data_IF_440782956529
#
_entry.id   IF_440782956529
#
_cell.length_a   1.000
_cell.length_b   1.000
_cell.length_c   1.000
_cell.angle_alpha   90.00
_cell.angle_beta   90.00
_cell.angle_gamma   90.00
#
_symmetry.space_group_name_H-M   'P 1'
#
loop_
_entity.id
_entity.type
_entity.pdbx_description
1 polymer ?
#
# COMPACT_ATOMS: atom_id res chain seq x y z
N UNK A 1 -13.62 -20.29 -27.57
CA UNK A 1 -12.86 -18.86 -26.62
C UNK A 1 -11.66 -19.12 -27.46
N UNK A 2 -10.33 -17.53 -27.46
CA UNK A 2 -9.88 -17.48 -27.39
C UNK A 2 -9.42 -17.25 -26.57
N UNK A 3 -7.65 -17.70 -26.06
CA UNK A 3 -7.13 -17.77 -24.70
C UNK A 3 -5.74 -16.88 -25.05
N UNK A 4 -5.56 -15.99 -24.77
CA UNK A 4 -3.97 -14.94 -24.67
C UNK A 4 -3.43 -15.08 -22.99
N UNK A 5 -2.08 -15.60 -23.17
CA UNK A 5 -1.65 -15.51 -22.14
C UNK A 5 -1.23 -14.46 -21.75
N UNK A 6 -0.59 -13.60 -20.47
CA UNK A 6 0.24 -12.54 -20.19
C UNK A 6 -0.26 -11.92 -21.37
N UNK A 7 -1.46 -11.25 -21.18
CA UNK A 7 -1.73 -10.31 -22.89
C UNK A 7 -1.53 -9.00 -22.60
N UNK A 8 -0.85 -8.04 -21.74
CA UNK A 8 0.39 -7.08 -21.79
C UNK A 8 1.45 -7.46 -21.70
N UNK A 9 2.05 -8.97 -20.80
CA UNK A 9 3.73 -8.84 -21.55
C UNK A 9 4.04 -8.61 -19.53
N UNK A 10 3.28 -8.29 -18.59
CA UNK A 10 3.52 -7.66 -17.33
C UNK A 10 2.83 -8.60 -15.96
N UNK A 11 2.51 -9.50 -16.22
CA UNK A 11 1.43 -10.32 -15.28
C UNK A 11 1.26 -11.75 -16.13
N UNK A 12 2.46 -12.84 -15.97
CA UNK A 12 2.69 -14.17 -16.53
C UNK A 12 1.47 -14.78 -15.74
N UNK A 13 1.47 -15.05 -14.84
CA UNK A 13 0.02 -15.65 -14.47
C UNK A 13 -1.46 -15.08 -14.57
N UNK A 14 -1.92 -14.73 -15.52
CA UNK A 14 -2.52 -13.99 -15.74
C UNK A 14 -3.31 -14.76 -17.04
N UNK A 15 -4.31 -14.91 -17.69
CA UNK A 15 -4.80 -14.76 -19.33
C UNK A 15 -6.05 -14.07 -19.21
N UNK A 16 -6.56 -13.56 -20.47
CA UNK A 16 -7.26 -13.00 -21.26
C UNK A 16 -8.46 -14.13 -22.17
N UNK A 17 -9.65 -14.39 -21.77
CA UNK A 17 -10.02 -15.20 -22.67
C UNK A 17 -11.60 -14.28 -23.30
N UNK A 18 -11.60 -14.93 -24.87
CA UNK A 18 -12.32 -13.39 -25.60
C UNK A 18 -13.05 -14.99 -26.48
N UNK A 19 -14.62 -14.57 -26.65
CA UNK A 19 -15.93 -15.12 -27.29
C UNK A 19 -16.85 -14.49 -27.39
N UNK A 20 -17.38 -14.84 -28.40
CA UNK A 20 -19.24 -14.19 -28.40
C UNK A 20 -20.15 -15.42 -28.21
N UNK A 21 -21.27 -15.08 -27.76
CA UNK A 21 -22.58 -15.53 -27.86
C UNK A 21 -23.49 -15.02 -28.46
N UNK A 22 -24.53 -15.94 -28.95
CA UNK A 22 -25.94 -15.61 -29.75
C UNK A 22 -26.75 -14.84 -29.32
N UNK A 23 -26.50 -14.95 -27.68
CA UNK A 23 -27.60 -13.82 -26.65
C UNK A 23 -26.88 -13.04 -25.93
N UNK A 24 -27.17 -12.10 -25.08
CA UNK A 24 -26.40 -12.09 -23.64
C UNK A 24 -26.67 -12.63 -22.94
N UNK A 25 -25.83 -13.23 -22.24
CA UNK A 25 -25.82 -14.21 -21.36
C UNK A 25 -24.10 -13.79 -20.34
N UNK A 26 -25.04 -14.17 -18.97
CA UNK A 26 -23.87 -14.43 -18.02
C UNK A 26 -22.70 -15.40 -17.71
N UNK A 27 -21.27 -15.09 -17.87
CA UNK A 27 -20.30 -16.41 -17.83
C UNK A 27 -19.99 -16.63 -16.12
N UNK A 28 -20.40 -17.71 -15.41
CA UNK A 28 -19.42 -18.03 -14.36
C UNK A 28 -18.27 -18.41 -14.96
N UNK A 29 -17.21 -18.21 -14.26
CA UNK A 29 -15.40 -18.75 -14.51
C UNK A 29 -15.26 -19.30 -13.28
N UNK A 30 -14.64 -20.48 -13.48
CA UNK A 30 -14.08 -20.80 -12.55
C UNK A 30 -12.46 -21.24 -12.68
N UNK A 31 -11.85 -20.70 -11.72
CA UNK A 31 -10.13 -21.08 -11.32
C UNK A 31 -10.08 -22.11 -10.41
N UNK A 32 -9.66 -23.13 -11.25
CA UNK A 32 -9.33 -24.43 -10.10
C UNK A 32 -8.14 -24.65 -9.41
N UNK A 33 -8.64 -24.35 -7.83
CA UNK A 33 -7.37 -24.15 -7.19
C UNK A 33 -6.80 -25.61 -6.13
N UNK A 34 -5.65 -25.92 -5.75
CA UNK A 34 -5.46 -27.54 -5.37
C UNK A 34 -6.22 -27.56 -4.05
N UNK A 35 -7.45 -26.69 -3.52
CA UNK A 35 -8.42 -27.08 -2.65
C UNK A 35 -9.25 -25.88 -3.22
N UNK A 36 -10.12 -26.04 -1.89
CA UNK A 36 -11.77 -25.23 -1.81
C UNK A 36 -10.99 -23.74 -2.00
N UNK A 37 -9.83 -23.90 -1.26
CA UNK A 37 -9.81 -22.22 -0.30
C UNK A 37 -8.66 -21.58 -1.30
N UNK A 38 -8.50 -21.94 -2.05
CA UNK A 38 -7.56 -21.65 -3.35
C UNK A 38 -8.17 -21.94 -4.96
N UNK A 39 -9.58 -22.07 -4.84
CA UNK A 39 -10.13 -22.34 -6.39
C UNK A 39 -10.87 -20.56 -6.06
N UNK A 40 -10.83 -19.79 -7.39
CA UNK A 40 -11.80 -18.55 -7.30
C UNK A 40 -12.85 -18.99 -8.36
N UNK A 41 -14.00 -18.35 -7.97
CA UNK A 41 -15.35 -18.32 -8.84
C UNK A 41 -16.00 -16.83 -9.00
N UNK A 42 -16.16 -16.51 -10.14
CA UNK A 42 -16.50 -15.49 -10.49
C UNK A 42 -18.31 -15.08 -11.75
N UNK A 43 -18.66 -14.87 -11.25
CA UNK A 43 -20.04 -13.97 -12.64
C UNK A 43 -19.47 -12.85 -13.08
N UNK A 44 -19.35 -12.69 -14.24
CA UNK A 44 -19.49 -12.13 -15.39
C UNK A 44 -20.90 -11.34 -15.77
N UNK A 45 -21.32 -10.15 -16.07
CA UNK A 45 -22.00 -9.66 -16.33
C UNK A 45 -23.00 -9.87 -17.96
N UNK A 46 -24.08 -10.36 -17.79
CA UNK A 46 -24.69 -10.74 -19.42
C UNK A 46 -23.91 -9.77 -20.72
N UNK A 47 -23.43 -10.29 -21.28
CA UNK A 47 -22.95 -9.52 -22.60
C UNK A 47 -23.01 -10.65 -23.72
N UNK A 48 -22.87 -10.30 -24.99
CA UNK A 48 -22.43 -10.78 -26.44
C UNK A 48 -21.02 -11.18 -26.60
N UNK A 49 -20.45 -10.00 -26.08
CA UNK A 49 -19.05 -10.04 -26.38
C UNK A 49 -18.06 -10.48 -25.04
N UNK A 50 -17.91 -11.25 -24.72
CA UNK A 50 -16.84 -11.66 -23.38
C UNK A 50 -15.35 -11.37 -23.68
N UNK A 51 -14.94 -10.49 -22.96
CA UNK A 51 -13.63 -10.12 -22.40
C UNK A 51 -13.31 -10.24 -21.27
N UNK A 52 -13.00 -12.01 -20.52
CA UNK A 52 -12.79 -12.52 -19.33
C UNK A 52 -11.41 -12.13 -18.47
N UNK A 53 -10.92 -11.61 -17.98
CA UNK A 53 -10.19 -11.17 -17.42
C UNK A 53 -9.65 -13.02 -16.41
N UNK A 54 -8.35 -13.20 -16.69
CA UNK A 54 -8.40 -14.77 -15.88
C UNK A 54 -7.28 -14.17 -14.80
N UNK A 55 -7.51 -14.31 -13.67
CA UNK A 55 -6.33 -14.22 -12.21
C UNK A 55 -6.37 -15.40 -11.52
N UNK A 56 -4.98 -15.78 -11.50
CA UNK A 56 -4.52 -16.49 -10.27
C UNK A 56 -4.75 -17.71 -10.76
N UNK A 57 -4.01 -17.69 -11.95
CA UNK A 57 -3.25 -19.09 -12.28
C UNK A 57 -1.70 -19.64 -11.42
N UNK A 58 -1.36 -20.84 -11.28
CA UNK A 58 -0.21 -21.46 -10.93
C UNK A 58 0.67 -21.73 -11.97
N UNK A 59 1.88 -21.20 -11.49
CA UNK A 59 3.22 -21.47 -12.66
C UNK A 59 3.16 -22.59 -12.79
N UNK A 60 4.32 -23.42 -13.44
CA UNK A 60 4.49 -24.42 -14.51
C UNK A 60 3.66 -25.33 -14.48
N UNK A 61 2.00 -24.83 -14.24
CA UNK A 61 1.01 -26.25 -14.83
C UNK A 61 0.21 -25.86 -16.12
N UNK A 62 -0.33 -27.12 -16.13
CA UNK A 62 -1.74 -26.69 -17.25
C UNK A 62 -3.21 -26.26 -16.35
N UNK A 63 -3.17 -25.25 -15.99
CA UNK A 63 -4.76 -24.76 -15.56
C UNK A 63 -5.77 -25.42 -15.54
N UNK A 64 -6.76 -25.56 -15.24
CA UNK A 64 -8.57 -25.65 -15.29
C UNK A 64 -8.56 -24.51 -15.10
N UNK A 65 -9.55 -23.50 -16.21
CA UNK A 65 -10.39 -22.64 -15.77
C UNK A 65 -11.71 -23.25 -16.65
N UNK A 66 -12.89 -23.16 -15.70
CA UNK A 66 -14.14 -23.55 -16.31
C UNK A 66 -14.89 -22.51 -16.59
N UNK A 67 -15.36 -22.59 -17.74
CA UNK A 67 -16.37 -21.34 -17.93
C UNK A 67 -18.09 -21.94 -17.97
N UNK A 68 -18.95 -21.68 -17.63
CA UNK A 68 -20.00 -21.98 -17.62
C UNK A 68 -20.90 -20.66 -17.89
N UNK A 69 -22.14 -21.44 -19.10
CA UNK A 69 -23.05 -20.21 -20.06
C UNK A 69 -24.56 -20.88 -19.82
N UNK A 70 -25.52 -20.34 -19.30
CA UNK A 70 -26.47 -21.18 -19.36
C UNK A 70 -26.07 -22.75 -18.68
N UNK A 71 -27.23 -23.61 -19.42
CA UNK A 71 -26.42 -25.27 -19.46
C UNK A 71 -25.50 -25.46 -20.33
N UNK A 72 -24.66 -24.45 -20.64
CA UNK A 72 -23.01 -24.75 -21.30
C UNK A 72 -22.16 -25.01 -20.45
N UNK A 73 -21.13 -25.85 -20.18
CA UNK A 73 -19.89 -25.93 -19.52
C UNK A 73 -18.97 -26.40 -20.46
N UNK A 74 -17.77 -25.19 -20.36
CA UNK A 74 -16.64 -25.63 -21.05
C UNK A 74 -14.96 -25.69 -20.22
N UNK A 75 -14.62 -26.28 -20.01
CA UNK A 75 -12.84 -26.64 -19.38
C UNK A 75 -12.18 -26.29 -21.02
N UNK A 76 -11.31 -25.11 -19.83
CA UNK A 76 -9.97 -24.76 -21.18
C UNK A 76 -8.19 -24.99 -20.22
N UNK A 77 -7.97 -25.70 -20.83
CA UNK A 77 -6.53 -26.05 -20.26
C UNK A 77 -5.56 -25.11 -20.79
N UNK A 78 -5.02 -24.13 -19.13
CA UNK A 78 -4.10 -22.96 -19.73
C UNK A 78 -2.97 -22.93 -19.57
N UNK A 79 -1.94 -23.41 -20.26
CA UNK A 79 0.00 -23.62 -19.74
C UNK A 79 0.19 -22.17 -19.27
N UNK A 80 0.75 -22.01 -18.28
CA UNK A 80 1.87 -20.69 -17.85
C UNK A 80 3.22 -21.23 -17.93
N UNK A 81 4.37 -20.51 -17.67
CA UNK A 81 5.76 -20.43 -17.57
C UNK A 81 6.12 -20.90 -16.52
N UNK A 82 7.28 -21.46 -15.67
CA UNK A 82 7.67 -21.38 -14.46
C UNK A 82 8.15 -20.40 -13.97
N UNK A 83 7.82 -19.87 -12.51
CA UNK A 83 8.63 -18.90 -11.93
C UNK A 83 9.78 -18.65 -12.28
N UNK A 84 10.27 -17.30 -12.55
CA UNK A 84 12.10 -16.40 -12.50
C UNK A 84 12.38 -17.74 -10.61
N UNK A 85 13.16 -18.13 -11.16
CA UNK A 85 14.46 -18.74 -10.35
C UNK A 85 14.91 -17.83 -8.84
N UNK A 86 14.79 -16.47 -8.88
CA UNK A 86 14.53 -15.55 -7.40
C UNK A 86 13.49 -14.87 -7.24
N UNK A 87 12.65 -15.47 -7.85
CA UNK A 87 11.20 -15.33 -6.65
C UNK A 87 11.21 -15.95 -5.59
N UNK A 88 10.86 -15.21 -4.54
CA UNK A 88 10.53 -15.38 -3.14
C UNK A 88 9.73 -16.47 -3.14
N UNK A 89 9.76 -17.19 -2.28
CA UNK A 89 8.77 -18.58 -1.75
C UNK A 89 8.78 -18.33 -0.50
N UNK A 90 7.27 -18.64 0.09
CA UNK A 90 7.28 -18.05 1.45
C UNK A 90 8.53 -19.87 2.21
N UNK A 91 9.27 -19.66 3.64
CA UNK A 91 9.74 -20.48 4.12
C UNK A 91 9.00 -21.29 5.11
N UNK A 92 7.78 -20.94 5.06
CA UNK A 92 6.49 -21.62 6.28
C UNK A 92 5.42 -20.82 5.84
N UNK A 93 4.20 -21.81 6.29
CA UNK A 93 2.90 -20.94 5.97
C UNK A 93 2.08 -21.32 7.05
N UNK A 94 1.76 -20.62 8.07
CA UNK A 94 0.70 -21.35 8.69
C UNK A 94 -0.51 -20.14 9.13
N UNK A 95 -1.41 -20.65 8.22
CA UNK A 95 -2.99 -20.08 7.81
C UNK A 95 -4.02 -20.55 8.81
N UNK A 96 -4.85 -19.77 9.50
CA UNK A 96 -6.27 -20.15 9.75
C UNK A 96 -7.07 -20.27 8.64
N UNK A 97 -6.90 -21.07 8.02
CA UNK A 97 -8.63 -21.45 6.77
C UNK A 97 -9.77 -20.94 7.04
N UNK A 98 -9.96 -21.31 8.05
CA UNK A 98 -11.65 -21.26 8.92
C UNK A 98 -11.75 -19.59 8.86
N UNK A 99 -10.65 -18.64 9.23
CA UNK A 99 -10.80 -17.48 9.39
C UNK A 99 -10.32 -16.04 7.73
N UNK A 100 -9.30 -16.85 7.25
CA UNK A 100 -9.20 -16.32 5.60
C UNK A 100 -10.13 -16.87 4.39
N UNK A 101 -10.96 -16.20 3.75
CA UNK A 101 -11.29 -16.04 2.73
C UNK A 101 -10.19 -17.21 1.12
N UNK A 102 -11.02 -16.68 0.40
CA UNK A 102 -10.22 -17.23 -1.01
C UNK A 102 -9.58 -16.20 -1.70
N UNK A 103 -8.97 -15.29 -0.74
CA UNK A 103 -8.41 -13.85 -0.92
C UNK A 103 -6.89 -14.22 -1.17
N UNK A 104 -6.13 -13.15 -2.07
CA UNK A 104 -4.46 -13.23 -2.49
C UNK A 104 -3.95 -12.32 -1.51
N UNK A 105 -2.85 -12.42 -1.19
CA UNK A 105 -1.86 -11.48 -0.27
C UNK A 105 -1.15 -10.62 -0.84
N UNK A 106 -1.25 -9.43 -1.40
CA UNK A 106 -0.06 -8.81 -2.10
C UNK A 106 1.02 -8.38 -1.24
N UNK A 107 2.20 -8.38 -2.33
CA UNK A 107 3.12 -7.80 -1.38
C UNK A 107 4.33 -7.34 -2.63
N UNK A 108 4.60 -5.93 -1.84
CA UNK A 108 6.24 -5.32 -2.83
C UNK A 108 7.70 -6.17 -2.19
N UNK A 109 8.69 -5.92 -2.79
CA UNK A 109 9.35 -6.32 -2.19
C UNK A 109 10.29 -5.14 -1.25
N UNK A 110 11.04 -5.11 -0.72
CA UNK A 110 11.53 -3.86 0.26
C UNK A 110 13.09 -3.41 -0.77
N UNK A 111 13.67 -4.68 -1.57
CA UNK A 111 14.76 -3.79 -1.96
C UNK A 111 14.58 -4.62 -3.74
N UNK A 112 15.13 -6.18 -4.11
CA UNK A 112 15.23 -6.68 -4.84
C UNK A 112 13.54 -7.58 -5.10
N UNK A 113 13.32 -7.77 -6.20
CA UNK A 113 12.76 -9.04 -6.13
C UNK A 113 10.90 -8.57 -7.06
N UNK A 114 10.38 -9.47 -7.17
CA UNK A 114 8.76 -9.20 -7.58
C UNK A 114 7.85 -8.82 -6.44
N UNK A 115 6.67 -7.56 -7.52
CA UNK A 115 5.18 -7.48 -6.34
C UNK A 115 4.44 -8.98 -6.99
N UNK A 116 4.56 -9.43 -5.68
CA UNK A 116 3.74 -11.00 -5.62
C UNK A 116 2.46 -11.16 -5.11
N UNK A 117 1.70 -11.86 -5.53
CA UNK A 117 0.27 -12.55 -4.32
C UNK A 117 0.75 -13.69 -4.49
N UNK A 118 0.56 -14.15 -3.13
CA UNK A 118 0.28 -15.83 -2.62
C UNK A 118 -1.35 -16.25 -2.50
N UNK A 119 -1.72 -17.15 -2.47
CA UNK A 119 -2.64 -17.50 -1.73
C UNK A 119 -2.91 -17.85 -0.04
N UNK A 120 -3.67 -18.67 0.43
CA UNK A 120 -3.64 -19.18 1.47
C UNK A 120 -2.31 -20.24 2.00
N UNK A 121 -2.24 -20.88 0.87
CA UNK A 121 -1.67 -22.23 0.92
C UNK A 121 0.19 -21.72 0.61
N UNK A 122 0.44 -20.03 0.41
CA UNK A 122 1.53 -19.68 0.28
C UNK A 122 1.99 -19.93 -1.23
N UNK A 123 1.35 -20.31 -2.44
CA UNK A 123 1.22 -20.56 -3.73
C UNK A 123 1.37 -19.24 -4.23
N UNK A 124 2.57 -18.94 -5.17
CA UNK A 124 2.55 -17.38 -6.02
C UNK A 124 0.83 -18.10 -7.12
N UNK A 125 0.57 -17.01 -6.85
CA UNK A 125 -0.81 -17.26 -7.53
C UNK A 125 -1.09 -15.76 -8.82
N UNK A 126 -0.01 -14.54 -9.02
CA UNK A 126 0.04 -13.84 -9.86
C UNK A 126 1.42 -12.87 -8.91
N UNK A 127 2.00 -12.46 -10.53
CA UNK A 127 3.49 -11.10 -9.82
C UNK A 127 3.12 -10.42 -11.01
N UNK A 128 4.24 -9.11 -11.04
CA UNK A 128 4.63 -8.14 -11.93
C UNK A 128 5.70 -8.80 -12.77
N UNK A 129 6.45 -8.64 -13.59
CA UNK A 129 7.92 -8.58 -13.92
C UNK A 129 8.72 -7.43 -13.93
N UNK A 130 7.73 -6.29 -13.83
CA UNK A 130 7.94 -4.79 -13.82
C UNK A 130 8.75 -4.90 -12.13
N UNK A 131 9.61 -3.79 -12.16
CA UNK A 131 10.16 -3.75 -10.94
C UNK A 131 9.11 -2.43 -10.22
N UNK A 132 8.54 -2.66 -9.12
CA UNK A 132 7.95 -1.90 -8.16
C UNK A 132 8.14 -1.60 -6.76
N UNK A 133 8.21 -0.75 -6.27
CA UNK A 133 8.75 -0.37 -4.96
C UNK A 133 7.16 0.17 -4.25
N UNK A 134 7.55 -0.06 -3.00
CA UNK A 134 6.60 0.65 -1.92
C UNK A 134 5.28 0.16 -2.00
N UNK A 135 4.29 0.88 -1.36
CA UNK A 135 2.95 0.08 -1.79
C UNK A 135 2.06 -0.41 -3.00
N UNK A 136 1.42 -1.30 -3.26
CA UNK A 136 0.73 -1.86 -3.96
C UNK A 136 -0.92 -1.56 -2.91
N UNK A 137 -1.70 -0.70 -3.87
CA UNK A 137 -3.16 -0.88 -3.52
C UNK A 137 -4.40 -1.32 -4.49
N UNK A 138 -5.43 -1.77 -4.61
CA UNK A 138 -6.55 -1.75 -5.22
C UNK A 138 -7.39 -0.55 -5.27
N UNK A 139 -7.21 0.13 -6.24
CA UNK A 139 -7.98 1.24 -5.67
C UNK A 139 -9.62 0.95 -6.70
N UNK A 140 -10.71 1.54 -5.88
CA UNK A 140 -12.25 1.67 -6.53
C UNK A 140 -12.12 1.37 -7.15
N UNK A 141 -12.17 1.45 -8.44
CA UNK A 141 -12.15 0.93 -9.95
C UNK A 141 -11.71 -0.30 -10.01
N UNK A 142 -10.99 -1.02 -9.16
CA UNK A 142 -10.44 -2.37 -9.56
C UNK A 142 -9.17 -2.76 -10.05
N UNK A 143 -8.54 -1.39 -10.51
CA UNK A 143 -6.98 -0.96 -10.96
C UNK A 143 -6.38 -1.06 -9.62
N UNK A 144 -4.73 -1.80 -10.07
CA UNK A 144 -3.66 -1.53 -9.12
C UNK A 144 -3.20 -0.20 -9.25
N UNK A 145 -2.76 0.11 -8.28
CA UNK A 145 -1.70 1.33 -8.17
C UNK A 145 -0.60 0.93 -7.23
N UNK A 146 0.62 1.18 -8.26
CA UNK A 146 2.01 0.98 -8.15
C UNK A 146 3.09 1.73 -8.53
N UNK A 147 4.34 1.93 -8.11
CA UNK A 147 5.55 2.72 -8.36
C UNK A 147 5.71 2.35 -9.88
N UNK A 148 6.33 3.23 -10.45
CA UNK A 148 7.07 3.53 -11.65
C UNK A 148 8.30 2.64 -11.26
N UNK A 149 8.81 1.73 -12.57
CA UNK A 149 10.08 1.33 -12.44
C UNK A 149 11.54 2.02 -12.65
N UNK A 150 11.18 3.46 -12.57
CA UNK A 150 12.05 5.04 -13.18
C UNK A 150 12.60 5.82 -11.85
N UNK A 151 13.76 6.12 -11.38
CA UNK A 151 14.15 7.00 -10.36
C UNK A 151 14.29 8.41 -10.74
N UNK A 152 13.45 9.00 -10.18
CA UNK A 152 13.20 10.33 -10.31
C UNK A 152 15.12 11.04 -9.16
N UNK A 153 15.14 10.39 -8.48
CA UNK A 153 16.31 10.56 -7.10
C UNK A 153 16.71 9.56 -6.38
N UNK A 154 18.12 9.09 -6.50
CA UNK A 154 18.71 8.05 -5.63
C UNK A 154 18.32 8.71 -4.04
N UNK A 155 17.47 7.52 -3.43
CA UNK A 155 18.26 5.99 -3.27
C UNK A 155 17.48 5.00 -4.27
N UNK A 156 16.04 5.71 -3.74
CA UNK A 156 14.50 4.97 -4.04
C UNK A 156 13.52 5.79 -4.22
N UNK A 157 13.54 6.90 -4.64
CA UNK A 157 12.53 8.56 -5.12
C UNK A 157 11.98 7.57 -6.94
N UNK A 158 10.71 7.16 -7.02
CA UNK A 158 10.47 6.68 -8.17
C UNK A 158 9.66 7.97 -8.53
N UNK A 159 9.54 7.90 -10.18
CA UNK A 159 9.38 8.95 -10.90
C UNK A 159 7.83 9.23 -11.06
N UNK A 160 6.87 8.47 -9.91
CA UNK A 160 5.66 8.41 -10.40
C UNK A 160 4.82 6.94 -10.14
N UNK A 161 3.46 6.93 -10.31
CA UNK A 161 3.22 5.50 -10.39
C UNK A 161 2.23 5.24 -11.21
N UNK A 162 2.21 3.95 -11.57
CA UNK A 162 1.15 3.75 -12.77
C UNK A 162 -0.27 3.15 -12.27
N UNK A 163 -0.90 3.36 -12.83
CA UNK A 163 -2.56 3.32 -12.63
C UNK A 163 -2.50 1.88 -13.63
N UNK A 164 -2.80 0.38 -13.20
CA UNK A 164 -3.11 -0.72 -14.52
C UNK A 164 -4.04 -1.63 -14.08
N UNK A 165 -4.46 -2.55 -14.68
CA UNK A 165 -5.04 -3.34 -14.47
C UNK A 165 -4.30 -4.90 -14.11
N UNK A 166 -4.81 -5.96 -13.31
CA UNK A 166 -4.36 -7.24 -13.23
C UNK A 166 -3.90 -7.90 -13.94
N UNK A 167 -4.76 -7.63 -14.83
CA UNK A 167 -3.72 -7.94 -16.20
C UNK A 167 -2.45 -7.52 -17.02
N UNK A 168 -1.80 -7.00 -16.00
CA UNK A 168 -0.89 -5.94 -16.52
C UNK A 168 -0.76 -4.82 -17.02
N UNK A 169 -2.14 -4.58 -17.86
CA UNK A 169 -2.16 -3.72 -18.57
C UNK A 169 -1.94 -2.33 -17.98
N UNK A 170 -0.78 -1.56 -17.86
CA UNK A 170 -1.19 -0.13 -17.78
C UNK A 170 -1.97 1.18 -18.60
N UNK A 171 -3.26 1.59 -17.88
CA UNK A 171 -4.45 2.72 -18.37
C UNK A 171 -3.78 4.06 -18.28
N UNK A 172 -3.07 4.67 -16.69
CA UNK A 172 -2.37 5.69 -16.73
C UNK A 172 -0.81 5.74 -15.98
N UNK A 173 -0.13 6.72 -16.24
CA UNK A 173 1.24 7.07 -15.44
C UNK A 173 0.65 8.37 -14.81
N UNK A 174 1.18 8.97 -13.47
CA UNK A 174 1.33 9.59 -12.68
C UNK A 174 2.39 10.34 -12.53
N UNK A 175 3.17 11.37 -13.34
CA UNK A 175 4.62 11.53 -13.19
C UNK A 175 4.55 12.44 -12.44
N UNK A 176 5.72 12.79 -11.23
CA UNK A 176 5.37 13.52 -10.62
C UNK A 176 7.05 14.51 -10.48
N UNK A 177 7.22 15.65 -10.19
CA UNK A 177 8.10 16.23 -10.18
C UNK A 177 9.38 15.68 -8.76
N UNK A 178 9.20 15.93 -8.03
CA UNK A 178 9.23 15.44 -6.60
C UNK A 178 9.52 14.08 -6.26
N UNK A 179 8.71 13.17 -7.61
CA UNK A 179 8.82 11.78 -7.17
C UNK A 179 7.50 11.49 -6.71
N UNK A 180 7.52 9.59 -5.78
CA UNK A 180 6.87 9.19 -5.19
C UNK A 180 7.62 8.25 -4.27
N UNK A 181 7.76 7.83 -3.00
CA UNK A 181 7.71 7.52 -2.05
C UNK A 181 6.90 6.92 -1.19
N UNK A 182 7.60 5.31 -0.67
CA UNK A 182 6.87 5.02 0.51
C UNK A 182 4.93 5.02 0.16
N UNK A 183 4.36 5.66 0.15
CA UNK A 183 2.67 6.08 0.40
C UNK A 183 2.10 6.60 -0.08
N UNK A 184 0.45 6.57 -0.58
CA UNK A 184 -0.61 7.20 -0.84
C UNK A 184 -1.58 7.07 -0.47
N UNK A 185 -2.90 7.69 -0.41
CA UNK A 185 -4.01 7.18 -0.33
C UNK A 185 -5.46 7.77 -1.31
N UNK A 186 -5.95 6.94 -1.85
CA UNK A 186 -7.02 6.90 -2.93
C UNK A 186 -8.26 7.66 -2.08
N UNK A 187 -8.41 8.45 -2.11
CA UNK A 187 -9.68 9.79 -1.71
C UNK A 187 -10.77 9.86 -2.33
N UNK A 188 -12.18 9.69 -1.51
CA UNK A 188 -13.18 9.67 -1.72
C UNK A 188 -13.88 10.48 -3.05
N UNK A 189 -12.88 12.07 -3.24
CA UNK A 189 -13.08 11.98 -4.70
C UNK A 189 -12.82 11.89 -5.20
N UNK A 190 -11.67 10.14 -5.81
CA UNK A 190 -11.27 9.91 -6.45
C UNK A 190 -9.22 10.21 -6.98
N UNK A 191 -9.15 11.46 -6.16
CA UNK A 191 -7.79 11.72 -6.42
C UNK A 191 -7.11 11.18 -5.25
N UNK A 192 -5.50 10.97 -5.60
CA UNK A 192 -4.56 10.91 -4.95
C UNK A 192 -3.50 11.81 -4.02
N UNK A 193 -3.29 11.08 -2.40
CA UNK A 193 -2.84 11.97 -1.93
C UNK A 193 -1.56 11.27 -1.79
N UNK A 194 -0.70 11.56 -2.35
CA UNK A 194 1.12 10.99 -1.96
C UNK A 194 2.16 11.93 -1.51
N UNK A 195 2.91 10.48 -0.89
CA UNK A 195 3.88 11.08 -0.56
C UNK A 195 5.35 11.42 -1.47
N UNK A 196 5.52 12.69 -1.32
CA UNK A 196 6.66 13.21 -2.70
C UNK A 196 7.79 13.83 -1.74
N UNK A 197 8.31 15.00 -2.83
CA UNK A 197 9.60 15.62 -2.46
C UNK A 197 9.40 16.73 -3.00
N UNK A 198 10.35 17.61 -2.44
CA UNK A 198 10.85 19.20 -3.59
C UNK A 198 12.52 18.68 -3.15
N UNK A 199 12.87 18.51 -4.55
CA UNK A 199 14.52 18.69 -3.99
C UNK A 199 15.09 19.50 -4.30
N UNK A 200 14.54 20.76 -4.90
CA UNK A 200 15.31 22.17 -4.42
C UNK A 200 14.79 22.83 -2.92
N UNK A 201 14.24 21.97 -2.07
CA UNK A 201 14.58 22.82 -0.63
C UNK A 201 15.45 22.18 0.27
N UNK A 202 16.26 21.18 -0.01
CA UNK A 202 17.66 20.74 0.22
C UNK A 202 16.97 19.80 1.81
N UNK A 203 15.65 19.28 1.44
CA UNK A 203 15.40 18.10 2.39
C UNK A 203 14.53 17.13 1.38
N UNK A 204 14.28 16.09 2.08
CA UNK A 204 13.48 14.63 1.74
C UNK A 204 12.40 14.22 2.61
N UNK A 205 11.26 13.66 1.90
CA UNK A 205 10.51 12.88 2.56
C UNK A 205 9.90 14.12 3.34
N UNK A 206 9.29 15.46 3.21
CA UNK A 206 8.76 15.87 3.98
C UNK A 206 7.65 17.01 2.95
N UNK A 207 7.05 16.55 1.56
CA UNK A 207 5.86 17.29 1.17
C UNK A 207 4.78 15.80 0.80
N UNK A 208 3.72 16.26 1.00
CA UNK A 208 2.69 15.59 0.64
C UNK A 208 1.96 16.68 -0.65
N UNK A 209 1.19 15.76 -1.83
CA UNK A 209 0.83 16.20 -2.31
C UNK A 209 -0.45 15.41 -3.53
N UNK A 210 -1.78 16.27 -3.35
CA UNK A 210 -2.82 15.79 -3.74
C UNK A 210 -2.20 16.11 -5.41
N UNK A 211 -3.00 14.45 -6.17
CA UNK A 211 -3.05 14.50 -7.82
C UNK A 211 -4.43 14.68 -7.96
N UNK A 212 -4.86 15.46 -8.58
CA UNK A 212 -6.15 14.97 -9.78
C UNK A 212 -5.99 14.03 -10.20
N UNK A 213 -6.84 12.89 -10.37
CA UNK A 213 -6.34 12.02 -10.75
C UNK A 213 -7.11 11.75 -12.56
N UNK A 214 -7.72 12.85 -13.06
CA UNK A 214 -8.27 12.54 -14.59
C UNK A 214 -7.20 13.44 -15.09
N UNK A 215 -6.33 14.42 -14.42
CA UNK A 215 -5.57 15.35 -15.35
C UNK A 215 -4.04 15.05 -14.96
N UNK A 216 -3.57 14.78 -13.76
CA UNK A 216 -2.61 14.06 -13.22
C UNK A 216 -1.97 14.93 -12.99
N UNK A 217 -2.52 16.34 -12.59
CA UNK A 217 -1.90 17.79 -12.05
C UNK A 217 -1.85 17.68 -10.72
N UNK A 218 -0.54 18.39 -9.87
CA UNK A 218 -0.85 18.38 -8.10
C UNK A 218 -1.63 19.73 -8.25
N UNK A 219 -2.85 19.42 -7.26
CA UNK A 219 -3.98 20.27 -6.77
C UNK A 219 -3.92 21.20 -5.76
N UNK A 220 -3.03 20.37 -5.07
CA UNK A 220 -2.55 20.93 -3.17
C UNK A 220 -1.12 20.27 -2.84
N UNK A 221 -0.70 20.93 -1.74
CA UNK A 221 0.60 20.50 -1.29
C UNK A 221 0.77 20.86 0.34
N UNK A 222 1.10 19.95 1.40
CA UNK A 222 1.41 20.09 2.56
C UNK A 222 3.15 20.16 2.47
N UNK A 223 3.24 21.22 3.29
CA UNK A 223 4.45 21.05 3.15
C UNK A 223 5.49 21.41 4.82
N UNK A 224 5.31 20.02 4.85
CA UNK A 224 6.20 20.20 6.67
C UNK A 224 6.80 21.22 7.15
N UNK A 225 7.68 21.50 6.31
CA UNK A 225 8.49 22.57 6.52
C UNK A 225 8.30 23.74 7.12
N UNK A 226 6.92 23.95 6.57
CA UNK A 226 6.41 25.49 7.02
C UNK A 226 4.94 25.14 8.41
N UNK A 227 5.30 24.29 8.39
CA UNK A 227 4.07 23.32 9.52
C UNK A 227 4.96 22.75 10.77
N UNK A 228 5.94 22.36 10.56
CA UNK A 228 7.00 22.07 11.88
C UNK A 228 8.30 22.57 12.13
N UNK A 229 8.97 22.62 13.09
CA UNK A 229 10.49 23.02 13.04
C UNK A 229 11.39 21.70 12.83
N UNK A 230 12.28 22.25 11.84
CA UNK A 230 12.99 20.55 11.43
C UNK A 230 13.68 20.13 12.52
N UNK A 231 14.45 21.00 13.50
CA UNK A 231 15.31 20.50 14.70
C UNK A 231 14.28 20.26 15.99
N UNK A 232 12.88 19.97 15.77
CA UNK A 232 12.40 19.47 17.02
C UNK A 232 12.25 17.66 17.13
N UNK A 233 11.90 17.27 18.17
CA UNK A 233 11.21 16.11 18.14
C UNK A 233 12.57 14.76 17.69
N UNK A 234 13.86 15.39 17.35
CA UNK A 234 14.57 14.36 16.70
C UNK A 234 14.89 13.08 17.90
N UNK A 235 15.32 11.96 16.68
CA UNK A 235 15.85 10.35 17.19
C UNK A 235 17.40 10.46 16.82
N UNK A 236 17.65 9.30 17.12
CA UNK A 236 19.10 9.21 16.68
C UNK A 236 19.39 9.01 14.69
N UNK A 237 18.26 8.83 14.07
CA UNK A 237 18.24 8.45 12.57
C UNK A 237 18.05 10.12 12.04
N UNK A 238 17.67 11.09 12.69
CA UNK A 238 17.81 12.20 12.31
C UNK A 238 18.48 12.81 11.94
N UNK A 239 18.41 13.62 10.63
CA UNK A 239 19.33 14.51 9.64
C UNK A 239 18.48 15.92 9.46
N UNK A 240 19.94 16.60 9.16
CA UNK A 240 19.43 17.91 8.69
C UNK A 240 18.58 17.76 6.77
N UNK A 241 18.87 16.60 6.40
CA UNK A 241 18.55 16.47 4.92
C UNK A 241 17.11 15.37 5.01
N UNK A 242 17.19 14.60 5.84
CA UNK A 242 16.26 14.25 5.64
C UNK A 242 15.77 13.57 7.95
N UNK A 243 14.70 15.17 7.98
CA UNK A 243 14.61 15.36 9.40
C UNK A 243 13.16 14.61 9.62
N UNK A 244 11.81 14.47 8.84
CA UNK A 244 10.86 13.74 9.23
C UNK A 244 10.96 12.57 8.65
N UNK A 245 10.47 12.15 8.11
CA UNK A 245 10.82 10.89 7.16
C UNK A 245 9.30 10.55 6.98
N UNK A 246 8.85 11.06 6.15
CA UNK A 246 7.37 10.49 5.67
C UNK A 246 7.07 9.17 5.26
N UNK A 247 6.43 8.36 6.09
CA UNK A 247 6.70 6.80 5.52
C UNK A 247 4.96 6.56 5.35
N UNK A 248 4.05 6.90 5.46
CA UNK A 248 2.63 7.13 5.29
C UNK A 248 1.64 8.49 5.21
N UNK A 249 0.60 7.94 4.79
CA UNK A 249 -0.11 9.12 4.70
C UNK A 249 -1.68 8.74 4.75
N UNK A 250 -2.50 9.27 5.39
CA UNK A 250 -3.93 8.76 5.80
C UNK A 250 -5.23 9.83 5.53
N UNK A 251 -5.52 9.57 5.08
CA UNK A 251 -7.10 10.58 4.78
C UNK A 251 -8.01 10.28 5.40
N UNK A 252 -8.69 10.65 6.75
CA UNK A 252 -9.85 10.58 7.18
C UNK A 252 -10.91 11.61 6.98
N UNK A 253 -12.11 11.02 5.95
CA UNK A 253 -13.34 11.65 5.97
C UNK A 253 -14.10 12.42 6.71
N UNK A 254 -14.14 11.51 7.78
CA UNK A 254 -15.04 12.31 8.93
C UNK A 254 -14.52 13.20 9.97
N UNK A 255 -13.16 13.76 9.64
CA UNK A 255 -12.20 15.00 10.87
C UNK A 255 -12.00 16.01 9.53
N UNK A 256 -11.83 15.25 7.78
CA UNK A 256 -11.48 15.83 6.83
C UNK A 256 -10.36 16.28 7.54
N UNK A 257 -9.29 15.26 7.70
CA UNK A 257 -7.91 15.75 8.07
C UNK A 257 -6.34 14.41 7.58
N UNK A 258 -5.84 14.69 7.40
CA UNK A 258 -4.42 14.04 7.03
C UNK A 258 -3.62 13.59 8.11
N UNK A 259 -3.52 12.75 8.08
CA UNK A 259 -2.80 11.49 8.91
C UNK A 259 -1.15 10.82 8.68
N UNK A 260 0.07 11.60 9.38
CA UNK A 260 1.27 10.95 8.85
C UNK A 260 2.29 10.51 9.67
N UNK A 261 3.21 10.01 9.19
CA UNK A 261 3.80 9.40 10.23
C UNK A 261 5.51 9.61 9.89
N UNK A 262 5.92 10.31 10.99
CA UNK A 262 7.48 11.15 10.83
C UNK A 262 8.10 9.81 11.32
N UNK A 263 9.33 8.76 11.12
CA UNK A 263 10.00 8.37 11.11
C UNK A 263 11.12 8.85 12.41
N UNK A 264 12.10 9.65 11.96
CA UNK A 264 12.54 10.62 12.18
C UNK A 264 12.99 11.43 13.49
N UNK A 265 11.30 11.74 14.03
CA UNK A 265 11.35 12.59 15.00
C UNK A 265 9.92 11.56 15.60
N UNK A 266 9.96 10.23 15.86
CA UNK A 266 9.11 9.28 16.44
C UNK A 266 7.61 9.64 16.58
N UNK A 267 7.02 10.19 15.63
CA UNK A 267 5.91 10.66 15.91
C UNK A 267 5.18 10.61 14.84
N UNK A 268 3.37 11.27 14.85
CA UNK A 268 2.35 10.93 13.63
C UNK A 268 2.00 12.18 14.44
N UNK A 269 1.35 12.58 13.24
CA UNK A 269 0.92 14.01 13.02
C UNK A 269 -0.63 14.18 12.50
N UNK A 270 -1.49 15.15 13.11
CA UNK A 270 -2.43 14.82 11.72
C UNK A 270 -2.57 16.77 11.91
N UNK A 271 -3.07 16.97 10.53
CA UNK A 271 -3.10 17.88 10.01
C UNK A 271 -4.72 18.39 9.16
N UNK A 272 -5.30 19.33 9.68
CA UNK A 272 -6.73 19.99 8.97
C UNK A 272 -6.42 19.70 7.46
N UNK A 273 -7.09 19.34 6.38
CA UNK A 273 -7.03 18.92 5.31
C UNK A 273 -7.17 20.01 4.66
N UNK A 274 -8.22 21.39 5.03
CA UNK A 274 -8.61 22.55 4.30
C UNK A 274 -7.11 23.18 4.86
N UNK A 275 -7.01 23.54 5.77
CA UNK A 275 -6.01 24.97 6.24
C UNK A 275 -4.84 24.58 5.95
N UNK A 276 -4.24 22.81 6.76
CA UNK A 276 -2.95 22.35 6.58
C UNK A 276 -2.29 22.61 8.14
N UNK A 277 -3.00 23.44 8.70
CA UNK A 277 -2.93 23.37 10.32
C UNK A 277 -2.78 22.07 11.36
N UNK A 278 -1.87 22.17 12.44
CA UNK A 278 -1.71 21.07 12.85
C UNK A 278 -2.66 21.05 13.89
N UNK A 279 -2.99 19.61 14.34
CA UNK A 279 -4.30 19.22 14.82
C UNK A 279 -3.84 18.67 16.12
N UNK A 280 -3.04 17.35 15.84
CA UNK A 280 -2.46 16.74 16.59
C UNK A 280 -1.31 16.12 16.77
N UNK A 281 -0.46 16.28 17.44
CA UNK A 281 0.68 14.90 17.73
C UNK A 281 0.76 13.52 18.70
N UNK A 282 0.94 12.40 18.63
CA UNK A 282 1.27 11.46 19.04
C UNK A 282 2.27 10.73 19.12
N UNK A 283 3.26 10.73 20.32
CA UNK A 283 4.84 10.21 20.59
C UNK A 283 5.43 10.88 21.80
N UNK A 284 5.76 10.48 22.15
CA UNK A 284 7.12 11.14 23.05
C UNK A 284 7.46 12.81 22.90
N UNK A 285 7.10 13.59 23.79
CA UNK A 285 7.29 14.98 23.44
C UNK A 285 8.78 15.76 23.81
N UNK A 286 9.41 14.98 24.01
CA UNK A 286 10.96 14.62 24.10
C UNK A 286 11.78 15.14 22.99
N UNK A 287 12.55 16.35 23.42
CA UNK A 287 13.34 17.14 21.84
C UNK A 287 12.37 18.19 21.36
N UNK A 288 11.14 18.67 21.89
CA UNK A 288 10.10 19.55 21.48
C UNK A 288 10.00 20.57 21.89
N UNK A 289 10.11 21.61 20.79
CA UNK A 289 9.92 23.14 21.67
C UNK A 289 8.40 23.53 22.02
N UNK A 290 8.52 24.41 23.18
CA UNK A 290 7.11 24.22 23.96
C UNK A 290 5.77 24.60 23.02
N UNK A 291 6.06 25.91 21.93
CA UNK A 291 5.13 25.92 21.14
C UNK A 291 4.20 24.38 20.92
N UNK A 292 4.53 23.20 20.32
CA UNK A 292 4.17 22.38 20.09
C UNK A 292 3.28 21.41 21.21
N UNK A 293 4.05 21.62 22.50
CA UNK A 293 3.37 20.66 23.65
C UNK A 293 2.26 20.56 24.03
N UNK A 294 1.39 21.90 23.61
CA UNK A 294 -0.48 21.62 23.43
C UNK A 294 -0.75 20.82 22.28
N UNK A 295 -0.12 20.26 21.60
CA UNK A 295 -0.85 18.91 20.82
C UNK A 295 -0.30 17.83 20.55
N UNK A 296 0.29 17.46 21.97
CA UNK A 296 0.48 16.18 22.46
C UNK A 296 -0.67 15.67 22.96
N UNK A 297 -0.46 14.44 23.32
CA UNK A 297 -1.98 13.79 24.28
C UNK A 297 -1.06 12.93 25.50
N UNK A 298 -1.89 13.93 26.33
CA UNK A 298 -1.68 12.64 27.95
C UNK A 298 -1.73 11.51 27.48
N UNK A 299 -0.59 10.31 28.12
CA UNK A 299 -0.75 9.12 28.15
C UNK A 299 -1.70 8.42 29.15
N UNK A 300 -2.70 7.61 29.12
CA UNK A 300 -3.68 7.06 30.52
C UNK A 300 -3.22 5.77 30.67
N UNK A 301 -3.19 4.91 31.66
CA UNK A 301 -3.20 4.05 32.18
C UNK A 301 -1.27 3.76 32.60
N UNK A 302 -1.03 2.96 34.14
CA UNK A 302 0.39 2.53 34.22
C UNK A 302 1.00 2.13 33.11
N UNK A 303 0.52 1.04 32.64
CA UNK A 303 1.59 -0.07 31.32
C UNK A 303 1.66 0.91 29.95
N UNK A 304 1.61 2.06 29.88
CA UNK A 304 1.79 3.24 28.41
C UNK A 304 2.88 3.02 28.03
N UNK A 305 3.36 2.87 26.69
CA UNK A 305 4.28 2.78 26.25
C UNK A 305 4.11 3.36 24.57
N UNK A 306 4.66 4.49 24.27
CA UNK A 306 4.77 5.29 22.68
C UNK A 306 5.24 4.45 21.89
N UNK A 307 5.03 4.48 20.90
CA UNK A 307 5.68 3.76 19.68
C UNK A 307 6.98 4.68 19.38
N UNK A 308 7.79 3.89 18.73
CA UNK A 308 9.67 4.17 18.10
C UNK A 308 9.95 3.87 16.85
N UNK A 309 10.36 5.17 15.66
CA UNK A 309 10.23 4.96 14.48
C UNK A 309 9.50 4.38 13.96
N UNK A 310 8.19 4.30 13.87
CA UNK A 310 6.95 4.03 13.50
C UNK A 310 7.04 3.48 11.93
N UNK A 311 5.90 3.22 11.38
CA UNK A 311 5.14 3.03 9.98
C UNK A 311 4.10 3.07 9.99
N UNK A 312 3.21 3.17 9.12
CA UNK A 312 2.20 2.63 8.58
C UNK A 312 0.68 3.39 9.37
N UNK A 313 0.94 4.72 10.00
CA UNK A 313 -0.26 5.29 11.06
C UNK A 313 -1.18 5.46 10.09
N UNK A 314 -2.50 5.14 10.80
CA UNK A 314 -3.71 4.85 9.70
C UNK A 314 -5.10 5.07 10.78
N UNK A 315 -6.37 5.72 10.37
CA UNK A 315 -7.26 5.94 11.53
C UNK A 315 -8.55 4.53 11.07
N UNK A 316 -8.52 4.11 12.24
CA UNK A 316 -9.63 3.15 11.83
C UNK A 316 -10.95 3.35 12.06
N UNK A 317 -12.02 2.65 11.52
CA UNK A 317 -13.54 3.26 11.19
C UNK A 317 -13.99 3.43 12.78
N UNK A 318 -13.53 3.33 14.02
CA UNK A 318 -14.11 3.72 15.15
C UNK A 318 -13.45 5.00 16.00
N UNK A 319 -12.13 4.92 14.82
CA UNK A 319 -11.43 6.42 15.21
C UNK A 319 -10.51 6.30 15.73
N UNK A 320 -9.79 5.48 16.41
CA UNK A 320 -8.57 4.82 17.09
C UNK A 320 -7.60 4.71 15.86
N UNK A 321 -6.33 5.20 16.59
CA UNK A 321 -4.61 5.50 15.52
C UNK A 321 -4.10 3.97 15.80
N UNK A 322 -3.88 3.41 14.39
CA UNK A 322 -3.26 2.27 14.63
C UNK A 322 -2.41 2.44 13.84
N UNK A 323 -0.83 1.71 14.62
CA UNK A 323 0.48 2.45 14.44
C UNK A 323 1.25 1.30 14.10
N UNK A 324 2.26 0.92 13.23
CA UNK A 324 3.20 -0.20 13.37
C UNK A 324 4.77 0.35 13.74
N UNK A 325 4.57 -0.03 15.02
CA UNK A 325 5.90 0.60 16.23
C UNK A 325 6.78 -0.37 15.88
N UNK A 326 7.91 0.49 15.66
CA UNK A 326 9.39 -0.81 14.91
C UNK A 326 10.21 -1.09 16.43
N UNK A 327 9.82 0.09 17.29
CA UNK A 327 10.39 -0.42 18.60
C UNK A 327 11.85 -0.23 18.50
N UNK A 328 12.46 0.84 17.96
CA UNK A 328 13.88 1.27 17.82
C UNK A 328 14.06 2.09 18.90
N UNK A 329 15.59 1.31 19.67
CA UNK A 329 15.91 2.21 20.61
C UNK A 329 14.85 2.70 22.11
N UNK A 330 13.71 2.77 21.99
CA UNK A 330 12.83 3.10 23.06
C UNK A 330 12.86 4.41 23.58
N UNK A 331 13.86 5.14 23.52
CA UNK A 331 13.92 6.41 23.97
C UNK A 331 14.32 7.35 22.93
N UNK A 332 14.54 8.58 23.14
CA UNK A 332 15.24 9.60 22.15
C UNK A 332 16.57 10.16 23.22
N UNK A 333 16.90 9.91 24.00
CA UNK A 333 17.99 10.14 25.09
C UNK A 333 19.02 8.81 25.07
N UNK A 334 20.10 9.20 24.07
CA UNK A 334 20.79 7.80 23.94
C UNK A 334 21.77 7.41 25.32
N UNK A 335 21.79 7.84 26.51
CA UNK A 335 21.93 6.64 27.56
C UNK A 335 20.78 6.07 28.11
N UNK A 336 19.74 5.83 27.51
CA UNK A 336 18.14 5.21 27.36
C UNK A 336 18.20 4.11 26.64
N UNK A 337 18.94 3.94 25.63
CA UNK A 337 18.36 3.37 24.37
C UNK A 337 18.03 1.85 25.23
N UNK A 338 17.34 1.20 24.81
CA UNK A 338 16.84 -0.35 24.71
C UNK A 338 17.80 -0.83 23.45
N UNK A 339 18.88 -1.81 23.52
CA UNK A 339 19.35 -2.70 22.96
C UNK A 339 18.30 -3.40 21.77
N UNK A 340 18.38 -3.54 20.95
CA UNK A 340 17.55 -4.26 20.08
C UNK A 340 17.69 -5.79 20.29
N UNK A 341 17.93 -6.26 20.83
CA UNK A 341 18.19 -8.04 21.58
C UNK A 341 16.82 -7.55 22.61
N UNK A 342 16.54 -6.78 22.92
CA UNK A 342 15.19 -6.40 24.06
C UNK A 342 14.15 -5.64 23.59
N UNK A 343 14.37 -5.13 22.02
CA UNK A 343 13.44 -4.48 21.50
C UNK A 343 12.21 -5.15 21.16
N UNK A 344 11.15 -5.11 20.27
CA UNK A 344 10.50 -5.56 19.42
C UNK A 344 9.46 -4.71 18.73
N UNK A 345 9.39 -5.10 17.53
CA UNK A 345 8.35 -4.87 16.84
C UNK A 345 7.10 -5.16 16.67
N UNK A 346 5.35 -4.00 17.01
CA UNK A 346 4.35 -4.59 17.33
C UNK A 346 3.62 -3.57 16.55
N UNK A 347 2.32 -4.54 16.38
CA UNK A 347 0.99 -3.18 15.94
C UNK A 347 0.34 -2.37 17.20
N UNK A 348 0.43 -1.26 17.07
CA UNK A 348 -0.22 -0.66 18.31
C UNK A 348 -1.63 0.14 18.24
N UNK A 349 -2.85 -0.26 18.76
CA UNK A 349 -3.68 0.75 18.80
C UNK A 349 -4.18 1.53 20.09
N UNK A 350 -4.01 3.32 19.58
CA UNK A 350 -4.23 4.15 20.49
C UNK A 350 -5.71 4.56 20.40
N UNK A 351 -6.40 4.71 21.41
CA UNK A 351 -7.84 5.54 21.47
C UNK A 351 -7.09 6.79 21.73
N UNK A 352 -7.95 8.06 21.54
CA UNK A 352 -7.36 9.08 21.60
C UNK A 352 -8.25 10.04 21.78
N UNK A 353 -8.52 11.21 22.75
CA UNK A 353 -9.20 12.01 22.97
C UNK A 353 -8.76 13.55 22.69
N UNK A 354 -9.03 13.89 21.49
CA UNK A 354 -8.76 15.06 20.89
C UNK A 354 -9.49 16.55 21.59
N UNK A 355 -10.39 16.47 22.53
CA UNK A 355 -11.27 17.41 23.13
C UNK A 355 -10.36 17.66 24.51
N UNK A 356 -9.52 16.54 25.55
CA UNK A 356 -9.09 16.62 26.41
C UNK A 356 -7.08 16.50 26.43
N UNK A 357 -6.93 16.29 25.46
CA UNK A 357 -5.46 16.04 24.88
C UNK A 357 -4.44 15.26 25.72
#
# INVERSE_FOLDING_TARGET
PNVIVNPYGNSPLTALVIFETDNEEEVEVTIKGKDKNSTFTHTFEATKEHYLPIYGLYADEENEVILEVGDTKKVLKIKTDALPSNMALPTSVKADKSKLGNDLYFFTPSSSGYTVAYDVNGDVRWYLTNYALWKIDRLENGNLLVSTERLVNSPYYMTGMYEMTLLGKIVKEYSLEGGYHHDYYEMPNGNLLVASDNFSSGTVEDYIVEIDRETGNVVKTFDLTKILNKGDGKNENWSQYDWFHNNSVWYDEKTNSVTLSGRHMDAVINLDYDSGELNWIIGDSTNWSEEYQKYFFTPVGDDFEWQWSQHAAMITPEGYVFILDNGNNKSKIESEYVPASKSYTRGVLYKIDTENM
#
